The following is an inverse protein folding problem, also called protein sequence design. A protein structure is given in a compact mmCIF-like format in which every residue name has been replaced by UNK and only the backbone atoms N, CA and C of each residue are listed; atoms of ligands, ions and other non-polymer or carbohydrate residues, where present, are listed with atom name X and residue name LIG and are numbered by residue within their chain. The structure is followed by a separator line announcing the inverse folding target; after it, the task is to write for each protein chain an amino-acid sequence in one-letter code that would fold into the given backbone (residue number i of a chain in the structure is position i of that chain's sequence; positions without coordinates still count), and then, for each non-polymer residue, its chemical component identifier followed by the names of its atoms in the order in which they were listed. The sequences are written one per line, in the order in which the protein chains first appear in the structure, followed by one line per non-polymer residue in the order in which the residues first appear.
data_IF_016709953722
#
_entry.id   IF_016709953722
#
_cell.length_a   1.000
_cell.length_b   1.000
_cell.length_c   1.000
_cell.angle_alpha   90.00
_cell.angle_beta   90.00
_cell.angle_gamma   90.00
#
_symmetry.space_group_name_H-M   'P 1'
#
loop_
_entity.id
_entity.type
_entity.pdbx_description
1 polymer ?
#
# COMPACT_ATOMS: atom_id res chain seq x y z
N UNK A 1 23.46 -15.50 -14.70
CA UNK A 1 22.04 -16.64 -14.06
C UNK A 1 21.24 -14.86 -14.51
N UNK A 2 20.45 -15.18 -15.20
CA UNK A 2 19.48 -14.19 -15.01
C UNK A 2 17.81 -14.60 -15.35
N UNK A 3 17.36 -15.12 -14.11
CA UNK A 3 15.75 -15.84 -13.56
C UNK A 3 14.37 -15.42 -12.66
N UNK A 4 14.33 -13.61 -12.41
CA UNK A 4 13.56 -13.41 -11.84
C UNK A 4 12.65 -12.44 -12.83
N UNK A 5 13.01 -12.25 -13.83
CA UNK A 5 12.12 -11.05 -15.23
C UNK A 5 12.39 -9.75 -14.66
N UNK A 6 12.24 -9.79 -13.07
CA UNK A 6 12.26 -8.27 -12.72
C UNK A 6 13.10 -7.23 -12.89
N UNK A 7 13.54 -6.24 -12.91
CA UNK A 7 14.36 -5.04 -13.57
C UNK A 7 14.97 -5.03 -11.72
N UNK A 8 16.30 -4.84 -11.40
CA UNK A 8 17.34 -4.84 -10.37
C UNK A 8 17.58 -4.15 -9.33
N UNK A 9 17.25 -2.39 -10.16
CA UNK A 9 17.50 -1.42 -9.17
C UNK A 9 15.85 -1.11 -8.73
N UNK A 10 14.41 -0.78 -9.34
CA UNK A 10 13.23 -0.64 -8.93
C UNK A 10 13.09 -1.74 -8.23
N UNK A 11 13.27 -2.94 -7.96
CA UNK A 11 13.19 -4.39 -7.18
C UNK A 11 14.21 -4.11 -5.76
N UNK A 12 15.19 -3.23 -5.82
CA UNK A 12 16.04 -2.84 -4.74
C UNK A 12 15.21 -1.92 -3.93
N UNK A 13 14.86 -0.58 -4.74
CA UNK A 13 14.24 0.58 -3.88
C UNK A 13 12.75 -0.02 -4.27
N UNK A 14 11.64 -0.72 -4.21
CA UNK A 14 10.73 -1.53 -3.95
C UNK A 14 10.83 -2.32 -2.10
N UNK A 15 12.40 -2.65 -2.09
CA UNK A 15 12.16 -3.56 -1.28
C UNK A 15 12.84 -2.98 0.31
N UNK A 16 13.81 -1.70 -0.36
CA UNK A 16 14.02 -1.15 0.63
C UNK A 16 13.00 -0.18 1.50
N UNK A 17 12.27 0.67 0.34
CA UNK A 17 11.21 1.29 0.76
C UNK A 17 10.47 0.47 1.53
N UNK A 18 9.36 -0.76 0.79
CA UNK A 18 8.50 -1.77 1.72
C UNK A 18 9.10 -2.07 3.20
N UNK A 19 10.29 -2.12 3.10
CA UNK A 19 10.92 -2.70 4.67
C UNK A 19 11.01 -1.31 5.24
N UNK A 20 10.85 -0.35 5.08
CA UNK A 20 11.07 0.91 5.86
C UNK A 20 9.32 1.64 6.29
N UNK A 21 8.39 0.89 5.22
CA UNK A 21 6.70 1.31 5.43
C UNK A 21 6.81 0.09 6.39
N UNK A 22 7.01 -1.44 6.43
CA UNK A 22 6.73 -2.42 7.17
C UNK A 22 7.10 -1.95 8.82
N UNK A 23 8.32 -1.48 8.85
CA UNK A 23 9.28 -1.54 9.77
C UNK A 23 8.09 0.00 10.81
N UNK A 24 7.06 0.64 10.01
CA UNK A 24 6.35 2.24 10.77
C UNK A 24 4.48 1.38 11.15
N UNK A 25 4.46 0.13 9.85
CA UNK A 25 3.01 -0.20 9.92
C UNK A 25 3.06 -1.44 10.79
N UNK A 26 3.81 -2.41 11.06
CA UNK A 26 3.76 -3.68 11.93
C UNK A 26 3.70 -3.47 12.94
N UNK A 27 2.72 -4.25 13.99
CA UNK A 27 2.68 -4.15 15.38
C UNK A 27 4.27 -4.20 15.96
N UNK A 28 4.47 -3.43 17.09
CA UNK A 28 5.72 -3.55 17.80
C UNK A 28 5.74 -4.59 19.23
N UNK A 29 4.51 -4.89 19.67
CA UNK A 29 4.03 -5.44 20.55
C UNK A 29 2.65 -6.72 20.52
N UNK A 30 2.79 -7.55 21.90
CA UNK A 30 1.59 -8.80 21.53
C UNK A 30 1.07 -8.78 22.76
N UNK A 31 0.25 -7.98 22.55
CA UNK A 31 -0.88 -7.86 23.97
C UNK A 31 -2.33 -8.85 23.84
N UNK A 32 -2.33 -9.36 25.20
CA UNK A 32 -4.54 -9.63 25.35
C UNK A 32 -4.96 -8.62 24.64
N UNK A 33 -6.33 -9.42 24.78
CA UNK A 33 -7.52 -8.65 23.92
C UNK A 33 -7.33 -8.97 22.42
N UNK A 34 -6.65 -9.49 22.06
CA UNK A 34 -6.53 -9.38 20.66
C UNK A 34 -8.20 -9.49 20.12
N UNK A 35 -8.83 -10.72 20.39
CA UNK A 35 -10.18 -11.25 20.42
C UNK A 35 -10.80 -10.14 20.02
N UNK A 36 -11.32 -8.79 20.99
CA UNK A 36 -11.87 -7.63 21.10
C UNK A 36 -11.57 -7.01 20.55
N UNK A 37 -10.01 -6.61 20.14
CA UNK A 37 -9.71 -5.63 18.97
C UNK A 37 -10.30 -6.53 17.73
N UNK A 38 -10.32 -7.56 16.91
CA UNK A 38 -10.35 -8.02 16.16
C UNK A 38 -12.12 -7.71 15.74
N UNK A 39 -13.09 -8.03 17.01
CA UNK A 39 -14.40 -8.10 16.88
C UNK A 39 -14.68 -6.76 16.84
N UNK A 40 -13.26 -5.14 17.01
CA UNK A 40 -14.08 -4.11 16.56
C UNK A 40 -13.95 -3.70 15.14
N UNK A 41 -12.71 -4.74 14.81
CA UNK A 41 -12.42 -4.36 13.27
C UNK A 41 -13.12 -4.92 12.17
N UNK A 42 -13.71 -6.23 12.79
CA UNK A 42 -14.62 -6.56 11.75
C UNK A 42 -16.13 -5.89 12.06
N UNK A 43 -16.22 -5.59 13.01
CA UNK A 43 -17.75 -5.03 13.50
C UNK A 43 -18.99 -4.32 12.18
N UNK A 44 -17.94 -3.48 11.19
CA UNK A 44 -18.43 -2.70 10.36
C UNK A 44 -17.37 -2.26 8.93
N UNK A 45 -16.61 -3.03 8.93
CA UNK A 45 -15.40 -2.36 7.66
C UNK A 45 -16.34 -1.87 6.34
N UNK A 46 -17.41 -2.39 6.23
CA UNK A 46 -17.68 -1.44 4.76
C UNK A 46 -18.26 -0.01 5.22
N UNK A 47 -18.82 0.19 6.25
CA UNK A 47 -19.03 1.87 6.69
C UNK A 47 -17.77 2.24 7.15
N UNK A 48 -16.90 1.74 7.58
CA UNK A 48 -15.54 2.25 8.22
C UNK A 48 -15.05 2.95 6.42
N UNK A 49 -15.11 2.01 5.46
CA UNK A 49 -14.13 2.28 4.36
C UNK A 49 -15.15 3.66 3.52
N UNK A 50 -16.86 3.77 3.52
CA UNK A 50 -18.00 4.11 3.10
C UNK A 50 -17.01 5.87 3.75
N UNK A 51 -16.85 5.80 5.14
CA UNK A 51 -16.63 6.95 5.98
C UNK A 51 -15.12 8.03 5.58
N UNK A 52 -14.30 6.94 5.19
CA UNK A 52 -12.81 7.04 5.25
C UNK A 52 -12.94 7.98 4.03
N UNK A 53 -13.81 7.02 3.04
CA UNK A 53 -13.96 7.77 1.77
C UNK A 53 -14.51 9.34 1.87
N UNK A 54 -15.87 9.60 2.46
CA UNK A 54 -15.83 10.83 2.68
C UNK A 54 -15.76 11.83 2.91
N UNK A 55 -14.60 11.33 4.46
CA UNK A 55 -13.91 12.33 5.29
C UNK A 55 -12.13 12.23 5.24
N UNK A 56 -12.13 12.19 3.86
CA UNK A 56 -10.68 12.33 3.64
C UNK A 56 -9.98 13.38 3.93
N UNK A 57 -8.70 13.50 4.29
CA UNK A 57 -8.47 14.80 4.53
C UNK A 57 -8.80 15.78 6.18
N UNK A 58 -9.90 15.11 6.81
CA UNK A 58 -10.37 15.24 7.79
C UNK A 58 -9.23 14.86 9.17
N UNK A 59 -8.82 14.04 8.71
CA UNK A 59 -8.26 13.11 9.66
C UNK A 59 -6.67 13.82 9.70
N UNK A 60 -6.20 14.99 8.62
CA UNK A 60 -5.09 14.92 8.87
C UNK A 60 -4.16 14.85 7.81
N UNK A 61 -2.51 15.08 8.52
CA UNK A 61 -1.51 14.33 8.36
C UNK A 61 -2.08 12.83 8.20
N UNK A 62 -2.61 11.98 8.78
CA UNK A 62 -2.69 10.86 9.14
C UNK A 62 -3.05 10.06 7.54
N UNK A 63 -4.08 10.55 6.84
CA UNK A 63 -4.59 10.71 5.39
C UNK A 63 -4.36 10.45 4.52
N UNK A 64 -3.01 11.03 4.62
CA UNK A 64 -1.93 11.92 3.81
C UNK A 64 -0.96 11.30 3.54
N UNK A 65 -0.20 11.08 4.66
CA UNK A 65 0.56 9.56 5.16
C UNK A 65 0.56 8.51 4.69
N UNK A 66 -0.80 8.37 4.86
CA UNK A 66 -1.42 6.79 4.73
C UNK A 66 -1.26 6.62 2.68
N UNK A 67 -1.90 7.71 2.19
CA UNK A 67 -1.72 8.11 0.69
C UNK A 67 -0.12 8.32 0.14
N UNK A 68 0.84 8.47 0.78
CA UNK A 68 2.04 9.41 0.05
C UNK A 68 3.03 8.31 0.18
N UNK A 69 2.80 7.60 1.43
CA UNK A 69 3.95 6.28 1.76
C UNK A 69 3.77 5.78 1.08
N UNK A 70 2.87 4.99 0.29
CA UNK A 70 2.40 3.69 -0.32
C UNK A 70 2.56 4.02 -1.98
N UNK A 71 2.44 5.60 -2.29
CA UNK A 71 2.90 5.58 -3.77
C UNK A 71 4.34 5.17 -4.66
N UNK A 72 5.16 5.23 -3.73
CA UNK A 72 6.84 4.53 -4.07
C UNK A 72 6.52 3.14 -4.07
N UNK A 73 5.57 2.17 -3.25
CA UNK A 73 5.46 1.02 -3.78
C UNK A 73 4.42 0.45 -4.70
N UNK A 74 3.76 1.01 -5.17
CA UNK A 74 2.58 1.09 -6.03
C UNK A 74 3.89 1.70 -7.57
N UNK A 75 4.44 2.36 -7.38
CA UNK A 75 5.50 3.02 -8.90
C UNK A 75 7.00 1.88 -9.22
N UNK A 76 7.60 1.72 -7.72
CA UNK A 76 8.34 0.59 -8.05
C UNK A 76 8.06 -1.49 -8.17
N UNK A 77 6.68 -1.15 -7.88
CA UNK A 77 6.11 -2.07 -7.88
C UNK A 77 5.76 -2.80 -9.05
N UNK A 78 5.64 -1.38 -9.57
CA UNK A 78 5.05 -1.68 -12.02
C UNK A 78 6.20 -2.26 -12.30
N UNK A 79 7.42 -0.30 -11.84
CA UNK A 79 8.89 -0.99 -12.72
C UNK A 79 9.36 -2.25 -12.47
N UNK A 80 9.48 -2.23 -11.18
CA UNK A 80 10.00 -3.63 -11.04
C UNK A 80 9.20 -5.49 -11.87
N UNK A 81 8.32 -5.11 -11.82
CA UNK A 81 7.50 -6.21 -12.33
C UNK A 81 6.48 -6.20 -13.61
N UNK A 82 6.64 -5.11 -14.36
CA UNK A 82 6.54 -4.63 -15.15
C UNK A 82 4.60 -4.97 -15.68
N UNK A 83 3.86 -4.80 -14.35
CA UNK A 83 2.31 -5.67 -14.30
C UNK A 83 2.02 -4.59 -13.44
N UNK A 84 1.39 -3.08 -14.62
CA UNK A 84 0.10 -2.19 -14.18
C UNK A 84 -0.91 -2.91 -13.73
N UNK A 85 -1.17 -4.00 -13.63
CA UNK A 85 -2.26 -4.45 -12.64
C UNK A 85 -2.44 -5.06 -11.63
N UNK A 86 -1.49 -6.15 -11.46
CA UNK A 86 -1.20 -7.15 -10.89
C UNK A 86 -0.50 -6.60 -10.23
N UNK A 87 0.63 -5.93 -9.59
CA UNK A 87 1.42 -5.02 -9.03
C UNK A 87 0.31 -4.58 -8.03
N UNK A 88 -0.04 -3.35 -8.50
CA UNK A 88 -0.84 -2.68 -7.03
C UNK A 88 -1.69 -3.53 -6.41
N UNK A 89 -2.76 -4.31 -7.35
CA UNK A 89 -3.80 -5.45 -6.49
C UNK A 89 -3.31 -6.16 -5.47
N UNK A 90 -1.81 -6.88 -6.23
CA UNK A 90 -1.24 -7.80 -5.02
C UNK A 90 -0.42 -6.96 -3.87
N UNK A 91 -0.37 -5.75 -3.48
CA UNK A 91 0.04 -4.96 -2.58
C UNK A 91 -0.94 -4.76 -2.08
N UNK A 92 -2.33 -3.90 -2.69
CA UNK A 92 -3.25 -4.00 -1.88
C UNK A 92 -4.28 -4.76 -0.92
N UNK A 93 -4.20 -5.89 -2.01
CA UNK A 93 -4.11 -7.30 -0.93
C UNK A 93 -3.45 -7.52 0.50
N UNK A 94 -1.89 -6.97 0.34
CA UNK A 94 -1.30 -7.36 1.31
C UNK A 94 -1.46 -6.41 2.73
N UNK A 95 -2.62 -5.59 2.34
CA UNK A 95 -3.05 -3.95 3.58
C UNK A 95 -4.07 -5.03 4.48
N UNK A 96 -4.89 -5.75 4.39
CA UNK A 96 -5.88 -6.97 4.86
C UNK A 96 -4.94 -7.55 5.84
N UNK A 97 -4.09 -8.22 5.65
CA UNK A 97 -2.82 -9.04 6.30
C UNK A 97 -2.15 -7.93 7.26
N UNK A 98 -2.28 -6.62 6.72
CA UNK A 98 -1.80 -5.84 7.88
C UNK A 98 -2.58 -5.10 8.74
N UNK A 99 -3.60 -4.77 8.51
CA UNK A 99 -4.43 -4.64 9.60
C UNK A 99 -5.06 -5.74 10.61
N UNK A 100 -5.35 -6.86 10.04
CA UNK A 100 -5.09 -8.30 10.75
C UNK A 100 -4.18 -7.88 11.58
N UNK A 101 -2.77 -7.69 11.64
CA UNK A 101 -1.77 -8.12 12.40
C UNK A 101 -1.44 -7.02 13.71
N UNK A 102 -1.82 -5.81 13.02
CA UNK A 102 -2.21 -4.55 14.01
C UNK A 102 -3.30 -4.77 15.06
N UNK A 103 -3.82 -5.76 14.67
CA UNK A 103 -4.76 -6.11 16.41
C UNK A 103 -4.03 -6.56 17.37
N UNK A 104 -3.01 -7.59 17.23
CA UNK A 104 -1.47 -7.75 18.19
C UNK A 104 -1.00 -6.48 18.75
N UNK A 105 -1.18 -5.43 18.44
CA UNK A 105 -0.39 -4.06 19.54
C UNK A 105 -1.85 -3.26 19.75
N UNK A 106 -2.31 -3.23 20.95
CA UNK A 106 -2.55 -2.04 21.42
C UNK A 106 -2.46 -0.59 21.06
N UNK A 107 -1.12 -0.18 20.74
CA UNK A 107 -0.87 1.63 20.41
C UNK A 107 -1.06 1.06 19.19
N UNK A 108 -1.51 0.29 18.08
CA UNK A 108 -2.32 0.12 16.73
C UNK A 108 -3.49 0.31 16.80
N UNK A 109 -4.37 0.46 16.02
CA UNK A 109 -5.76 1.06 15.52
C UNK A 109 -5.94 0.15 13.93
N UNK A 110 -6.76 -0.94 13.94
CA UNK A 110 -7.25 -2.04 12.95
C UNK A 110 -8.36 -0.84 12.60
N UNK A 111 -7.94 -0.13 11.14
CA UNK A 111 -9.23 0.50 10.00
C UNK A 111 -9.17 0.13 9.01
N UNK A 112 -10.07 -0.24 8.84
CA UNK A 112 -10.44 -0.75 7.10
C UNK A 112 -10.65 0.31 6.51
N UNK A 113 -10.59 1.70 6.96
CA UNK A 113 -10.56 3.00 5.78
C UNK A 113 -9.28 3.18 5.44
N UNK A 114 -8.25 2.73 6.50
CA UNK A 114 -6.31 2.31 6.25
C UNK A 114 -6.65 1.63 4.65
N UNK A 115 -7.32 0.42 4.65
CA UNK A 115 -6.99 -0.42 3.18
C UNK A 115 -7.24 1.10 2.18
N UNK A 116 -8.44 1.48 2.29
CA UNK A 116 -8.33 2.66 0.66
C UNK A 116 -7.69 3.46 0.65
N UNK A 117 -7.20 4.42 1.30
CA UNK A 117 -5.63 5.41 1.90
C UNK A 117 -4.81 4.73 0.82
N UNK A 118 -4.61 4.05 1.16
CA UNK A 118 -3.11 2.57 1.32
C UNK A 118 -3.48 2.17 -0.24
N UNK A 119 -4.36 1.50 -0.27
CA UNK A 119 -4.38 1.64 -1.70
C UNK A 119 -5.03 2.52 -3.20
N UNK A 120 -5.08 3.59 -2.71
CA UNK A 120 -4.94 4.68 -3.33
C UNK A 120 -3.52 5.34 -3.70
N UNK A 121 -2.98 5.37 -2.87
CA UNK A 121 -1.43 5.61 -2.52
C UNK A 121 -0.63 4.43 -4.20
N UNK A 122 -1.23 3.06 -3.64
CA UNK A 122 -0.85 2.09 -4.70
C UNK A 122 -0.53 2.73 -6.02
N UNK A 123 -1.92 2.97 -5.86
CA UNK A 123 -2.61 2.96 -7.67
C UNK A 123 -2.05 4.49 -8.00
N UNK A 124 -1.85 5.55 -7.49
CA UNK A 124 -1.38 6.61 -8.23
C UNK A 124 -0.16 6.20 -8.37
N UNK A 125 0.72 5.70 -7.52
CA UNK A 125 2.30 4.97 -8.13
C UNK A 125 2.23 4.21 -8.99
N UNK A 126 1.76 3.23 -9.71
CA UNK A 126 1.16 2.65 -10.52
C UNK A 126 0.86 3.01 -11.82
N UNK A 127 -0.07 4.13 -11.66
CA UNK A 127 -0.45 4.80 -12.92
C UNK A 127 0.56 5.75 -13.36
N UNK A 128 1.41 6.55 -12.32
CA UNK A 128 2.83 7.15 -12.35
C UNK A 128 3.72 6.25 -13.17
N UNK A 129 3.72 5.29 -13.21
CA UNK A 129 4.62 4.24 -13.40
C UNK A 129 4.55 3.65 -15.04
N UNK A 130 2.77 3.54 -15.02
CA UNK A 130 2.61 3.62 -16.39
C UNK A 130 2.69 4.78 -17.12
N UNK A 131 2.58 5.44 -16.99
CA UNK A 131 2.44 6.78 -17.86
C UNK A 131 3.81 6.97 -18.56
N UNK A 132 4.58 6.78 -17.11
CA UNK A 132 6.15 7.22 -17.32
C UNK A 132 6.52 6.15 -18.84
N UNK A 133 5.99 5.08 -18.83
CA UNK A 133 6.35 3.87 -19.55
C UNK A 133 5.87 3.83 -21.13
N UNK A 134 4.80 4.41 -21.35
CA UNK A 134 3.88 4.67 -22.45
C UNK A 134 5.10 6.03 -22.49
N UNK A 135 5.02 7.12 -21.95
CA UNK A 135 5.67 8.31 -22.33
C UNK A 135 7.06 7.60 -23.08
N UNK A 136 7.64 7.17 -22.34
CA UNK A 136 8.68 6.72 -22.73
C UNK A 136 9.21 5.82 -24.14
N UNK A 137 8.21 4.93 -24.21
CA UNK A 137 8.00 4.27 -25.66
C UNK A 137 7.73 4.63 -26.99
N UNK A 138 6.74 5.91 -26.74
CA UNK A 138 6.59 7.02 -27.79
C UNK A 138 7.74 7.97 -28.09
N UNK A 139 8.82 8.08 -27.42
CA UNK A 139 10.21 9.17 -27.28
C UNK A 139 10.83 8.25 -28.20
N UNK A 140 10.60 6.64 -27.79
CA UNK A 140 11.34 5.89 -28.99
C UNK A 140 10.92 5.88 -30.39
N UNK A 141 9.29 5.73 -30.85
CA UNK A 141 9.02 5.92 -32.05
C UNK A 141 9.15 6.96 -33.03
N UNK A 142 9.38 8.11 -32.58
CA UNK A 142 9.38 9.61 -33.16
C UNK A 142 11.15 9.13 -33.75
N UNK A 143 11.76 9.26 -35.24
CA UNK A 143 12.48 9.00 -35.42
C UNK A 143 13.67 10.36 -35.64
#
# INVERSE_FOLDING_TARGET
MRRTGWAALPTLALLVWGALVLSMTLPMTVEPGVGARLDQCLADPIGRMDWSVRTFGERGLEDVMNVALWIPCGFFGVLATRRAVAAPVVIAAGFVVVEFLQTLDPGRECDPGDWVYNSFGVAAGALAAAALTALRASLRTDP
#
